data_IF_064770654429
#
_entry.id   IF_064770654429
#
_cell.length_a   1.000
_cell.length_b   1.000
_cell.length_c   1.000
_cell.angle_alpha   90.00
_cell.angle_beta   90.00
_cell.angle_gamma   90.00
#
_symmetry.space_group_name_H-M   'P 1'
#
loop_
_entity.id
_entity.type
_entity.pdbx_description
1 polymer ?
#
# COMPACT_ATOMS: atom_id res chain seq x y z
N UNK A 1 -5.94 20.36 -0.73
CA UNK A 1 -4.50 20.97 -1.00
C UNK A 1 -4.96 21.07 -2.87
N UNK A 2 -4.03 20.40 -3.78
CA UNK A 2 -4.38 20.26 -5.57
C UNK A 2 -5.69 20.81 -5.81
N UNK A 3 -6.95 20.22 -5.25
CA UNK A 3 -8.10 20.39 -5.75
C UNK A 3 -8.92 21.90 -4.96
N UNK A 4 -8.58 21.55 -3.65
CA UNK A 4 -9.43 23.04 -3.17
C UNK A 4 -7.64 23.51 -2.62
N UNK A 5 -7.36 24.70 -3.14
CA UNK A 5 -6.22 25.38 -2.36
C UNK A 5 -6.42 26.17 -1.69
N UNK A 6 -8.01 26.49 -0.94
CA UNK A 6 -8.29 27.99 -0.41
C UNK A 6 -9.08 27.12 0.65
N UNK A 7 -9.34 26.13 0.86
CA UNK A 7 -9.36 25.46 2.55
C UNK A 7 -7.74 24.94 3.00
N UNK A 8 -7.99 25.46 4.00
CA UNK A 8 -7.17 24.78 5.33
C UNK A 8 -6.71 24.39 5.07
N UNK A 9 -5.50 23.60 5.08
CA UNK A 9 -4.61 22.29 5.07
C UNK A 9 -5.08 22.01 6.50
N UNK A 10 -5.39 20.38 6.46
CA UNK A 10 -5.56 19.97 7.49
C UNK A 10 -4.53 20.07 8.70
N UNK A 11 -5.06 20.38 10.22
CA UNK A 11 -4.13 20.84 11.42
C UNK A 11 -2.98 19.80 11.48
N UNK A 12 -2.10 19.59 12.21
CA UNK A 12 -1.56 18.53 13.03
C UNK A 12 -2.61 17.68 13.86
N UNK A 13 -3.23 18.24 14.23
CA UNK A 13 -4.22 17.63 15.44
C UNK A 13 -5.43 17.27 14.55
N UNK A 14 -5.89 17.38 13.38
CA UNK A 14 -6.93 16.96 12.38
C UNK A 14 -6.06 15.95 11.36
N UNK A 15 -4.53 15.83 11.13
CA UNK A 15 -4.14 14.69 11.27
C UNK A 15 -3.78 12.99 12.14
N UNK A 16 -3.49 13.65 13.65
CA UNK A 16 -3.59 12.94 14.20
C UNK A 16 -4.98 12.30 14.60
N UNK A 17 -5.87 12.85 14.44
CA UNK A 17 -7.33 12.44 14.64
C UNK A 17 -7.44 11.63 13.55
N UNK A 18 -7.57 11.68 12.53
CA UNK A 18 -7.63 10.56 11.12
C UNK A 18 -6.71 9.83 11.22
N UNK A 19 -5.36 9.83 11.70
CA UNK A 19 -4.26 8.02 11.67
C UNK A 19 -4.94 7.20 12.95
N UNK A 20 -5.43 7.74 13.90
CA UNK A 20 -5.86 7.06 14.87
C UNK A 20 -7.08 6.51 14.52
N UNK A 21 -7.99 7.57 13.81
CA UNK A 21 -9.04 6.73 13.25
C UNK A 21 -8.81 5.43 12.21
N UNK A 22 -8.12 5.78 11.32
CA UNK A 22 -7.54 4.74 10.43
C UNK A 22 -7.03 3.45 11.15
N UNK A 23 -6.48 3.46 12.34
CA UNK A 23 -5.94 2.88 13.16
C UNK A 23 -6.88 1.59 14.16
N UNK A 24 -8.04 2.62 14.61
CA UNK A 24 -9.15 1.77 15.33
C UNK A 24 -9.84 1.29 14.24
N UNK A 25 -10.04 1.80 13.33
CA UNK A 25 -10.63 1.34 11.66
C UNK A 25 -10.06 0.10 11.50
N UNK A 26 -8.74 -0.07 10.97
CA UNK A 26 -7.88 -1.52 10.62
C UNK A 26 -8.27 -2.50 12.06
N UNK A 27 -7.59 -1.94 13.13
CA UNK A 27 -8.17 -3.32 14.30
C UNK A 27 -9.68 -3.84 14.15
N UNK A 28 -10.86 -2.98 13.97
CA UNK A 28 -12.21 -3.19 14.16
C UNK A 28 -12.26 -4.15 12.42
N UNK A 29 -11.37 -4.14 11.63
CA UNK A 29 -11.77 -4.95 10.34
C UNK A 29 -10.79 -6.26 10.58
N UNK A 30 -10.18 -6.07 11.09
CA UNK A 30 -9.49 -7.13 11.93
C UNK A 30 -10.00 -8.10 12.95
N UNK A 31 -10.39 -7.73 13.76
CA UNK A 31 -10.66 -8.46 14.50
C UNK A 31 -11.77 -9.48 14.29
N UNK A 32 -12.45 -9.94 13.23
CA UNK A 32 -12.97 -11.33 12.95
C UNK A 32 -12.46 -12.46 11.97
N UNK A 33 -11.32 -11.69 11.64
CA UNK A 33 -10.20 -13.19 11.38
C UNK A 33 -9.32 -13.32 12.77
N UNK A 34 -9.27 -12.26 14.03
CA UNK A 34 -8.94 -12.95 15.24
C UNK A 34 -9.51 -13.58 16.15
N UNK A 35 -10.70 -13.85 16.00
CA UNK A 35 -11.65 -14.54 16.98
C UNK A 35 -11.72 -15.63 16.29
N UNK A 36 -11.94 -15.65 14.88
CA UNK A 36 -12.41 -16.93 14.44
C UNK A 36 -11.37 -17.77 13.67
N UNK A 37 -9.76 -17.10 14.19
CA UNK A 37 -8.59 -18.22 13.94
C UNK A 37 -8.38 -18.88 15.04
N UNK A 38 -8.19 -20.51 15.05
CA UNK A 38 -7.99 -21.65 15.79
C UNK A 38 -6.73 -22.24 15.71
N UNK A 39 -6.16 -22.95 16.47
CA UNK A 39 -4.81 -23.68 16.07
C UNK A 39 -5.96 -25.05 16.25
N UNK A 40 -5.58 -25.62 15.57
CA UNK A 40 -5.73 -26.98 15.38
C UNK A 40 -4.86 -28.02 15.39
N UNK A 41 -4.61 -28.62 16.21
CA UNK A 41 -3.74 -30.45 16.29
C UNK A 41 -4.17 -31.27 15.42
N UNK A 42 -3.82 -31.72 14.53
CA UNK A 42 -3.88 -32.88 13.74
C UNK A 42 -2.67 -34.01 13.87
N UNK A 43 -3.47 -35.31 14.66
CA UNK A 43 -2.48 -36.59 14.46
C UNK A 43 -1.58 -36.74 13.18
N UNK A 44 -1.09 -36.73 12.86
CA UNK A 44 -0.02 -37.26 11.49
C UNK A 44 0.86 -38.80 11.74
N UNK A 45 0.17 -39.75 11.98
CA UNK A 45 0.81 -40.76 12.28
C UNK A 45 2.17 -41.05 11.35
N UNK A 46 3.18 -39.88 11.21
CA UNK A 46 4.58 -40.09 10.54
C UNK A 46 5.76 -40.13 11.86
N UNK A 47 6.71 -40.94 11.26
CA UNK A 47 7.58 -41.71 12.19
C UNK A 47 8.97 -40.18 12.53
N UNK A 48 8.83 -39.97 13.99
CA UNK A 48 9.45 -38.60 14.75
C UNK A 48 8.51 -37.67 14.76
N UNK A 49 7.09 -37.44 14.12
CA UNK A 49 5.80 -36.44 14.17
C UNK A 49 4.70 -37.14 14.49
N UNK A 50 4.46 -36.91 15.66
CA UNK A 50 2.75 -37.51 16.43
C UNK A 50 1.93 -36.92 15.77
N UNK A 51 1.98 -35.29 16.08
CA UNK A 51 0.99 -33.92 15.93
C UNK A 51 1.43 -32.91 15.07
N UNK A 52 0.87 -32.83 13.92
CA UNK A 52 0.99 -31.44 13.38
C UNK A 52 0.11 -30.30 13.41
N UNK A 53 0.39 -28.82 13.74
CA UNK A 53 -0.79 -27.62 14.67
C UNK A 53 -0.37 -27.01 13.31
N UNK A 54 -1.62 -26.64 12.65
CA UNK A 54 -1.61 -25.36 12.18
C UNK A 54 -3.37 -24.26 12.12
N UNK A 55 -2.73 -23.48 11.71
CA UNK A 55 -4.19 -22.16 12.07
C UNK A 55 -5.03 -22.11 10.85
N UNK A 56 -6.22 -22.74 11.15
CA UNK A 56 -7.44 -22.35 10.66
C UNK A 56 -8.23 -21.40 11.20
N UNK A 57 -9.25 -21.33 10.16
CA UNK A 57 -10.51 -20.11 10.16
C UNK A 57 -11.60 -21.29 10.28
N UNK A 58 -12.08 -21.07 11.95
CA UNK A 58 -13.20 -21.72 12.24
C UNK A 58 -14.42 -21.05 12.03
N UNK A 59 -15.13 -20.89 11.20
CA UNK A 59 -16.14 -19.88 10.90
C UNK A 59 -17.69 -20.92 11.54
N UNK A 60 -18.50 -20.40 12.70
CA UNK A 60 -19.48 -20.87 13.10
C UNK A 60 -20.58 -20.80 11.38
N UNK A 61 -20.48 -20.33 10.68
CA UNK A 61 -21.43 -20.31 9.44
C UNK A 61 -20.61 -21.28 8.23
N UNK A 62 -21.23 -21.93 7.54
CA UNK A 62 -20.55 -22.72 6.15
C UNK A 62 -20.40 -21.51 5.13
N UNK A 63 -20.59 -20.51 5.03
CA UNK A 63 -20.51 -19.48 4.08
C UNK A 63 -19.44 -18.11 5.24
N UNK A 64 -19.54 -18.19 6.24
CA UNK A 64 -18.58 -17.21 6.82
C UNK A 64 -17.58 -16.71 6.66
N UNK A 65 -16.72 -17.65 6.02
CA UNK A 65 -15.05 -17.42 5.31
C UNK A 65 -15.25 -16.50 4.07
N UNK A 66 -16.44 -17.13 2.99
CA UNK A 66 -16.81 -16.18 1.94
C UNK A 66 -17.25 -14.62 2.21
N UNK A 67 -18.00 -14.56 2.43
CA UNK A 67 -18.58 -13.16 3.35
C UNK A 67 -17.22 -12.34 3.78
N UNK A 68 -16.50 -12.82 4.41
CA UNK A 68 -15.70 -11.99 5.06
C UNK A 68 -14.64 -11.77 4.12
N UNK A 69 -14.05 -12.49 3.71
CA UNK A 69 -13.07 -12.59 2.17
C UNK A 69 -13.63 -11.45 1.41
N UNK A 70 -14.63 -11.77 0.93
CA UNK A 70 -15.58 -10.97 -0.15
C UNK A 70 -15.42 -9.43 0.41
N UNK A 71 -16.32 -8.93 1.91
CA UNK A 71 -15.94 -8.07 2.60
C UNK A 71 -14.88 -7.62 2.69
N UNK A 72 -13.41 -8.08 2.96
CA UNK A 72 -11.97 -7.27 2.97
C UNK A 72 -11.91 -7.15 1.78
N UNK A 73 -11.74 -7.69 0.81
CA UNK A 73 -11.39 -6.92 -1.01
C UNK A 73 -12.56 -5.85 -1.00
N UNK A 74 -13.65 -5.61 -0.73
CA UNK A 74 -14.57 -4.65 -1.15
C UNK A 74 -14.05 -3.66 -0.37
N UNK A 75 -14.07 -3.63 1.19
CA UNK A 75 -13.38 -2.66 1.93
C UNK A 75 -12.03 -2.23 1.73
N UNK A 76 -10.85 -3.23 1.53
CA UNK A 76 -9.63 -2.90 1.74
C UNK A 76 -8.81 -3.14 -0.09
N UNK A 77 -9.80 -3.30 -0.55
CA UNK A 77 -8.67 -3.21 -1.91
C UNK A 77 -9.55 -2.23 -3.52
N UNK A 78 -11.05 -2.51 -3.49
CA UNK A 78 -11.97 -2.02 -3.70
C UNK A 78 -12.09 -0.66 -4.11
N UNK A 79 -12.57 -0.53 -2.79
CA UNK A 79 -13.29 0.88 -2.38
C UNK A 79 -11.52 1.84 -1.79
N UNK A 80 -10.34 1.57 -1.71
CA UNK A 80 -9.36 2.37 -1.70
C UNK A 80 -8.61 2.63 -3.32
N UNK A 81 -9.40 1.69 -4.26
CA UNK A 81 -8.90 1.98 -6.03
C UNK A 81 -9.51 2.70 -6.54
N UNK A 82 -10.99 2.60 -6.22
CA UNK A 82 -12.01 3.70 -6.34
C UNK A 82 -11.68 5.03 -5.49
N UNK A 83 -11.54 5.06 -5.21
CA UNK A 83 -10.66 6.06 -3.81
C UNK A 83 -9.72 7.53 -4.25
N UNK A 84 -8.64 6.38 -4.79
CA UNK A 84 -7.89 6.74 -5.42
C UNK A 84 -7.77 7.10 -6.54
N UNK A 85 -8.51 6.45 -7.70
CA UNK A 85 -8.55 6.74 -8.89
C UNK A 85 -9.65 7.79 -9.46
N UNK A 86 -10.70 8.55 -8.47
CA UNK A 86 -11.46 9.58 -8.22
C UNK A 86 -10.78 10.52 -8.30
N UNK A 87 -10.00 10.84 -6.68
CA UNK A 87 -8.93 11.91 -6.55
C UNK A 87 -7.97 12.36 -7.50
N UNK A 88 -7.44 11.27 -7.96
CA UNK A 88 -6.54 11.78 -9.47
C UNK A 88 -6.61 11.89 -10.19
N UNK A 89 -7.89 11.33 -10.98
CA UNK A 89 -8.99 12.02 -12.07
C UNK A 89 -8.78 13.17 -11.92
N UNK A 90 -9.71 13.61 -10.82
CA UNK A 90 -9.69 15.42 -10.32
C UNK A 90 -8.20 15.81 -10.36
N UNK A 91 -7.21 15.53 -10.03
CA UNK A 91 -6.52 16.28 -9.83
C UNK A 91 -5.53 16.33 -11.28
N UNK A 92 -5.43 15.31 -12.02
CA UNK A 92 -5.26 15.60 -13.29
C UNK A 92 -5.84 16.44 -14.11
N UNK A 93 -7.26 16.58 -13.59
CA UNK A 93 -8.28 17.75 -14.59
C UNK A 93 -8.08 18.97 -14.37
N UNK A 94 -7.91 18.97 -13.02
CA UNK A 94 -7.50 20.31 -12.26
C UNK A 94 -6.29 21.05 -12.98
N UNK A 95 -5.06 20.38 -13.01
CA UNK A 95 -3.46 20.50 -13.47
C UNK A 95 -4.27 20.84 -15.07
N UNK A 96 -4.18 19.98 -15.90
CA UNK A 96 -5.16 20.32 -17.16
C UNK A 96 -5.37 21.28 -17.18
N UNK A 97 -6.69 21.82 -16.52
CA UNK A 97 -6.91 23.06 -16.50
C UNK A 97 -6.32 24.02 -16.21
N UNK A 98 -5.75 24.11 -15.29
CA UNK A 98 -4.52 25.33 -15.01
C UNK A 98 -3.45 25.52 -15.78
N UNK A 99 -3.25 24.40 -16.37
CA UNK A 99 -1.99 24.46 -17.83
C UNK A 99 -2.90 25.33 -18.84
N UNK A 100 -4.18 25.00 -19.08
CA UNK A 100 -5.21 25.58 -20.23
C UNK A 100 -5.40 26.63 -19.95
N UNK A 101 -5.58 27.51 -18.87
CA UNK A 101 -6.30 28.51 -18.30
C UNK A 101 -4.52 29.72 -17.65
N UNK A 102 -3.24 29.10 -17.60
CA UNK A 102 -1.93 29.90 -17.53
C UNK A 102 -1.65 31.02 -18.66
N UNK A 103 -2.33 32.13 -18.44
CA UNK A 103 -1.88 33.09 -19.49
C UNK A 103 -0.10 33.24 -18.96
N UNK A 104 0.88 33.38 -20.34
CA UNK A 104 1.75 34.05 -19.60
C UNK A 104 2.82 34.47 -18.65
N UNK A 105 2.09 34.96 -17.54
CA UNK A 105 2.24 35.50 -16.28
C UNK A 105 2.42 34.29 -15.30
N UNK A 106 2.31 33.19 -15.66
CA UNK A 106 2.96 32.65 -13.67
C UNK A 106 3.97 33.12 -13.32
N UNK A 107 3.97 33.71 -12.24
CA UNK A 107 5.54 33.42 -11.98
C UNK A 107 5.95 32.47 -11.19
N UNK A 108 8.07 32.54 -11.48
CA UNK A 108 8.38 31.49 -11.47
C UNK A 108 8.07 30.66 -10.73
N UNK A 109 8.05 31.37 -9.66
CA UNK A 109 7.75 30.87 -8.42
C UNK A 109 6.46 29.90 -8.30
N UNK A 110 5.37 30.21 -8.63
CA UNK A 110 4.18 29.21 -8.93
C UNK A 110 4.45 28.47 -10.08
N UNK A 111 5.20 28.32 -11.25
CA UNK A 111 6.18 27.08 -11.91
C UNK A 111 6.89 26.23 -10.84
N UNK A 112 7.30 26.48 -10.09
CA UNK A 112 8.02 25.84 -9.07
C UNK A 112 7.16 24.98 -8.32
N UNK A 113 6.17 25.51 -7.92
CA UNK A 113 5.31 25.18 -6.43
C UNK A 113 4.30 24.15 -7.50
N UNK A 114 4.05 24.09 -8.73
CA UNK A 114 3.27 23.40 -9.83
C UNK A 114 4.24 21.70 -10.04
N UNK A 115 5.51 22.15 -10.05
CA UNK A 115 6.13 21.31 -10.43
C UNK A 115 6.55 20.04 -9.18
N UNK A 116 6.83 20.75 -8.11
CA UNK A 116 7.56 20.40 -6.84
C UNK A 116 5.56 19.37 -6.28
N UNK A 117 4.36 20.14 -6.70
CA UNK A 117 3.69 19.18 -6.55
C UNK A 117 3.19 17.91 -7.17
N UNK A 118 2.95 18.21 -9.12
CA UNK A 118 3.08 17.06 -9.51
C UNK A 118 4.44 15.99 -9.10
N UNK A 119 5.48 16.22 -8.50
CA UNK A 119 6.49 14.97 -8.00
C UNK A 119 5.98 14.43 -6.55
N UNK A 120 5.43 14.86 -5.93
CA UNK A 120 4.78 14.56 -4.91
C UNK A 120 3.59 13.91 -5.60
N UNK A 121 2.31 14.09 -6.30
CA UNK A 121 1.29 13.62 -6.87
C UNK A 121 2.00 12.33 -7.25
N UNK A 122 2.87 12.22 -8.23
CA UNK A 122 3.53 11.11 -9.23
C UNK A 122 4.04 9.84 -8.38
N UNK A 123 4.66 10.45 -6.86
CA UNK A 123 5.39 9.29 -6.09
C UNK A 123 3.96 8.55 -5.17
N UNK A 124 2.98 9.66 -4.90
CA UNK A 124 1.71 8.84 -4.39
C UNK A 124 1.08 7.83 -5.25
N UNK A 125 0.83 8.06 -6.52
CA UNK A 125 0.57 7.55 -7.46
C UNK A 125 1.22 6.49 -7.89
N UNK A 126 2.41 5.96 -7.65
CA UNK A 126 3.32 4.62 -7.30
C UNK A 126 3.00 4.18 -6.46
N UNK A 127 3.32 5.04 -5.67
CA UNK A 127 3.23 3.65 -3.96
C UNK A 127 1.69 3.23 -4.03
N UNK A 128 0.61 3.91 -4.67
CA UNK A 128 -0.59 3.09 -4.94
C UNK A 128 -0.73 2.13 -5.70
N UNK A 129 -0.54 2.31 -6.51
CA UNK A 129 -0.15 1.58 -8.10
C UNK A 129 0.24 0.13 -7.31
N UNK A 130 2.19 0.60 -7.12
CA UNK A 130 2.63 -0.93 -6.62
C UNK A 130 1.66 -1.33 -5.62
N UNK A 131 1.31 -0.58 -4.48
CA UNK A 131 0.26 -1.66 -3.57
C UNK A 131 -0.80 -2.41 -4.27
N UNK A 132 -1.47 -1.77 -5.12
CA UNK A 132 -2.75 -2.61 -5.61
C UNK A 132 -2.17 -3.68 -6.86
N UNK A 133 -1.00 -3.27 -7.61
CA UNK A 133 -0.48 -4.56 -8.14
C UNK A 133 0.01 -5.66 -7.29
N UNK A 134 0.72 -5.48 -6.39
CA UNK A 134 1.31 -6.38 -5.41
C UNK A 134 0.02 -7.41 -4.28
N UNK A 135 -1.07 -6.63 -4.08
CA UNK A 135 -1.44 -7.45 -3.46
C UNK A 135 -2.85 -7.96 -4.19
N UNK A 136 -2.86 -7.42 -5.83
CA UNK A 136 -3.78 -8.45 -6.23
C UNK A 136 -4.25 -9.57 -6.42
N UNK A 137 -2.75 -10.15 -6.68
CA UNK A 137 -2.52 -11.93 -6.76
C UNK A 137 -3.32 -12.53 -5.02
N UNK A 138 -2.51 -12.39 -4.44
CA UNK A 138 -3.36 -12.52 -3.12
C UNK A 138 -4.72 -12.35 -2.60
N UNK A 139 -5.10 -11.17 -3.12
CA UNK A 139 -7.07 -11.26 -3.37
C UNK A 139 -7.72 -11.71 -4.09
N UNK A 140 -7.09 -11.86 -5.63
CA UNK A 140 -7.61 -12.58 -6.72
C UNK A 140 -7.37 -14.45 -6.16
N UNK A 141 -6.54 -14.95 -5.49
CA UNK A 141 -6.44 -16.27 -4.80
C UNK A 141 -7.71 -16.64 -4.36
N UNK A 142 -7.35 -15.91 -3.30
CA UNK A 142 -8.52 -15.65 -2.15
C UNK A 142 -10.09 -15.78 -2.60
N UNK A 143 -10.42 -15.12 -3.36
CA UNK A 143 -11.49 -15.41 -3.90
C UNK A 143 -12.07 -16.50 -4.99
N UNK A 144 -11.01 -16.83 -5.73
CA UNK A 144 -11.07 -18.16 -6.24
C UNK A 144 -10.86 -19.62 -5.66
N UNK A 145 -10.21 -19.82 -4.62
CA UNK A 145 -10.59 -20.94 -3.95
C UNK A 145 -11.65 -20.60 -2.87
N UNK A 146 -12.33 -19.31 -2.54
CA UNK A 146 -13.29 -19.34 -2.03
C UNK A 146 -14.74 -19.77 -2.67
N UNK A 147 -14.43 -19.29 -3.80
CA UNK A 147 -15.88 -19.45 -4.91
C UNK A 147 -15.81 -21.37 -5.35
N UNK A 148 -14.79 -21.02 -6.28
CA UNK A 148 -14.93 -22.47 -6.71
C UNK A 148 -13.96 -23.71 -6.32
N UNK A 149 -12.77 -23.31 -5.56
CA UNK A 149 -11.82 -24.22 -4.75
C UNK A 149 -11.17 -25.21 -5.76
N UNK A 150 -10.73 -24.34 -7.01
CA UNK A 150 -9.87 -25.24 -8.04
C UNK A 150 -9.28 -26.07 -7.51
N UNK A 151 -8.40 -26.15 -6.76
CA UNK A 151 -7.69 -26.82 -6.42
C UNK A 151 -7.74 -28.45 -6.14
N UNK A 152 -8.82 -28.34 -5.29
CA UNK A 152 -9.41 -29.76 -5.05
C UNK A 152 -8.95 -30.19 -3.69
N UNK A 153 -8.63 -31.50 -3.76
CA UNK A 153 -7.92 -32.02 -2.19
C UNK A 153 -5.90 -31.64 -2.45
N UNK A 154 -5.23 -31.02 -3.72
CA UNK A 154 -4.13 -30.81 -4.16
C UNK A 154 -3.88 -29.64 -3.02
N UNK A 155 -3.37 -29.75 -1.81
CA UNK A 155 -2.82 -28.90 -1.15
C UNK A 155 -1.61 -28.79 -1.22
N UNK A 156 -0.64 -29.15 -1.75
CA UNK A 156 0.85 -29.10 -2.06
C UNK A 156 0.98 -28.02 -3.48
N UNK A 157 -0.28 -27.71 -4.85
CA UNK A 157 -0.33 -26.82 -5.83
C UNK A 157 -0.93 -25.74 -5.20
N UNK A 158 -1.99 -25.70 -3.66
CA UNK A 158 -2.35 -24.70 -3.39
C UNK A 158 -1.49 -23.97 -2.46
N UNK A 159 -0.56 -24.63 -1.43
CA UNK A 159 0.06 -23.95 -0.67
C UNK A 159 1.40 -23.02 -1.66
N UNK A 160 1.68 -23.72 -2.77
CA UNK A 160 2.68 -23.04 -3.36
C UNK A 160 2.47 -21.80 -3.90
N UNK A 161 1.00 -21.66 -4.94
CA UNK A 161 0.28 -20.76 -4.96
C UNK A 161 0.03 -19.73 -4.29
N UNK A 162 -0.40 -19.76 -2.99
CA UNK A 162 -0.13 -19.20 -1.88
C UNK A 162 0.85 -18.53 -1.56
N UNK A 163 2.11 -19.19 -1.92
CA UNK A 163 3.38 -18.81 -0.73
C UNK A 163 3.32 -17.58 -1.95
N UNK A 164 3.61 -17.72 -3.23
CA UNK A 164 4.08 -16.95 -4.22
C UNK A 164 3.27 -16.01 -4.26
N UNK A 165 1.33 -15.59 -4.74
CA UNK A 165 1.08 -14.55 -4.22
C UNK A 165 0.95 -13.44 -2.78
N UNK A 166 1.33 -14.61 -1.84
CA UNK A 166 1.58 -13.79 -0.10
C UNK A 166 3.04 -12.69 -0.52
N UNK A 167 3.96 -13.64 -1.42
CA UNK A 167 5.10 -13.19 -1.61
C UNK A 167 5.50 -11.63 -2.07
N UNK A 168 4.30 -11.65 -3.33
CA UNK A 168 3.83 -10.88 -3.80
C UNK A 168 3.88 -9.31 -3.11
N UNK A 169 2.55 -9.98 -2.05
CA UNK A 169 1.89 -8.71 -1.42
C UNK A 169 2.75 -8.43 -0.31
N UNK A 170 3.52 -9.00 0.33
CA UNK A 170 4.37 -8.45 1.05
C UNK A 170 6.10 -7.98 0.33
N UNK A 171 6.11 -7.82 -0.67
CA UNK A 171 7.21 -6.57 -1.34
C UNK A 171 6.29 -5.79 -1.80
N UNK A 172 5.52 -5.32 -0.99
CA UNK A 172 5.00 -3.80 -1.07
C UNK A 172 5.29 -2.96 0.14
N UNK A 173 5.88 -3.91 0.94
CA UNK A 173 6.69 -2.87 2.30
C UNK A 173 7.81 -2.43 1.58
N UNK A 174 8.63 -3.32 0.81
CA UNK A 174 10.16 -3.06 0.60
C UNK A 174 9.62 -1.89 -0.67
N UNK A 175 8.63 -2.19 -1.08
CA UNK A 175 8.90 -1.06 -2.17
C UNK A 175 8.66 0.57 -1.82
N UNK A 176 7.89 0.81 -0.54
CA UNK A 176 7.98 1.94 -0.39
C UNK A 176 8.69 2.96 -0.19
N UNK A 177 10.08 2.37 0.54
CA UNK A 177 11.56 3.03 0.80
C UNK A 177 12.23 3.47 -0.58
N UNK A 178 11.89 2.29 -1.21
CA UNK A 178 12.92 2.17 -2.32
C UNK A 178 12.03 3.42 -3.45
N UNK A 179 10.51 3.76 -3.66
CA UNK A 179 9.97 4.88 -4.26
C UNK A 179 10.20 6.17 -3.68
N UNK A 180 10.41 6.67 -2.24
CA UNK A 180 10.71 7.61 -1.51
C UNK A 180 12.14 7.64 -1.80
N UNK A 181 13.04 6.48 -1.61
CA UNK A 181 14.49 6.79 -2.27
C UNK A 181 14.83 7.09 -3.89
N UNK A 182 14.01 6.86 -4.36
CA UNK A 182 14.36 7.27 -6.29
C UNK A 182 13.50 8.20 -6.95
N UNK A 183 12.02 8.36 -6.01
CA UNK A 183 11.60 9.17 -6.95
C UNK A 183 11.07 10.57 -6.07
N UNK A 184 11.95 10.79 -4.44
CA UNK A 184 11.97 11.74 -3.89
C UNK A 184 13.30 12.52 -3.49
N UNK A 185 13.80 13.53 -4.71
CA UNK A 185 15.14 14.15 -4.44
C UNK A 185 15.48 14.53 -2.68
N UNK A 186 14.43 14.86 -2.43
CA UNK A 186 14.43 15.15 -0.66
C UNK A 186 14.93 14.26 -0.15
N UNK A 187 14.53 13.08 0.11
CA UNK A 187 15.12 12.27 0.43
C UNK A 187 16.46 11.14 0.44
N UNK A 188 16.44 10.98 -1.22
CA UNK A 188 17.58 10.67 -1.58
C UNK A 188 18.87 12.15 -1.03
N UNK A 189 18.57 13.29 -0.59
CA UNK A 189 20.43 13.67 -0.34
C UNK A 189 20.13 13.63 0.77
N UNK A 190 19.34 13.94 2.09
CA UNK A 190 18.94 12.99 3.46
C UNK A 190 20.37 11.39 3.38
N UNK A 191 19.62 10.76 2.65
CA UNK A 191 19.75 9.09 2.32
C UNK A 191 21.58 9.18 2.12
N UNK A 192 22.07 10.10 1.13
CA UNK A 192 23.50 10.45 0.45
C UNK A 192 24.58 11.07 1.52
N UNK A 193 23.57 12.14 2.15
CA UNK A 193 24.37 12.96 3.10
C UNK A 193 24.32 12.10 4.46
N UNK A 194 23.79 11.08 4.83
CA UNK A 194 23.89 9.95 6.52
C UNK A 194 25.05 8.70 5.66
N UNK A 195 24.79 8.40 4.27
CA UNK A 195 25.75 7.83 3.61
C UNK A 195 27.37 7.56 3.61
N UNK A 196 27.50 9.33 2.98
CA UNK A 196 28.46 10.08 3.21
C UNK A 196 28.98 9.81 4.57
N UNK A 197 28.59 10.37 5.97
CA UNK A 197 29.16 10.33 7.45
C UNK A 197 29.45 8.96 8.14
N UNK A 198 28.55 7.65 7.22
CA UNK A 198 29.02 6.71 7.43
C UNK A 198 29.88 5.84 6.42
N UNK A 199 30.71 6.75 5.81
CA UNK A 199 31.82 6.20 4.82
C UNK A 199 32.92 6.81 5.11
N UNK A 200 33.88 6.99 5.18
CA UNK A 200 35.19 7.85 5.83
C UNK A 200 35.75 8.25 5.24
N UNK A 201 35.97 7.55 4.00
CA UNK A 201 36.38 7.73 2.29
C UNK A 201 35.87 8.50 1.34
N UNK A 202 35.07 8.87 1.48
CA UNK A 202 33.73 9.48 0.45
C UNK A 202 34.15 10.94 0.19
N UNK A 203 34.77 11.45 -1.13
CA UNK A 203 35.03 13.09 -1.06
C UNK A 203 33.25 13.75 -0.84
N UNK A 204 33.31 14.96 -0.43
CA UNK A 204 32.23 15.87 -0.34
C UNK A 204 32.22 16.15 -1.04
N UNK A 205 30.91 16.01 -2.18
CA UNK A 205 30.09 16.02 -3.26
C UNK A 205 30.25 17.80 -3.41
N UNK A 206 31.04 18.27 -4.62
CA UNK A 206 30.42 19.73 -4.87
C UNK A 206 29.50 20.14 -4.43
N UNK A 207 29.12 21.35 -3.54
CA UNK A 207 28.28 22.05 -3.32
C UNK A 207 27.96 22.86 -4.98
N UNK A 208 26.57 23.09 -5.23
CA UNK A 208 26.07 23.93 -6.31
C UNK A 208 26.31 25.39 -5.97
N UNK A 209 27.77 25.79 -7.24
CA UNK A 209 27.72 27.34 -6.63
C UNK A 209 27.03 27.88 -6.92
N UNK A 210 26.74 28.76 -6.19
CA UNK A 210 25.98 30.34 -6.62
C UNK A 210 26.50 31.51 -7.61
N UNK A 211 26.62 31.11 -8.44
CA UNK A 211 26.45 31.95 -9.69
C UNK A 211 25.03 32.65 -10.27
#
# INVERSE_FOLDING_TARGET
VIVYPTKKSLQKVGAAVALMGMWLLSFLLALPNFIWRTLKNHEVKLPGIETVSYCVEDWPSAHGRLYYSVFVIVVQYCLPILTLSIAYARICNKLKYRMANSSTRSSSRSRKKDGRMRRTNTLLVSIALIFCLSWLPLNLYNVVVDLHNPFGDDTESMLIVYSVCHMAGMSSACSNPLLYGWLNDNFRKEFLEIFALLCPFCPPSPTPSAA
#
